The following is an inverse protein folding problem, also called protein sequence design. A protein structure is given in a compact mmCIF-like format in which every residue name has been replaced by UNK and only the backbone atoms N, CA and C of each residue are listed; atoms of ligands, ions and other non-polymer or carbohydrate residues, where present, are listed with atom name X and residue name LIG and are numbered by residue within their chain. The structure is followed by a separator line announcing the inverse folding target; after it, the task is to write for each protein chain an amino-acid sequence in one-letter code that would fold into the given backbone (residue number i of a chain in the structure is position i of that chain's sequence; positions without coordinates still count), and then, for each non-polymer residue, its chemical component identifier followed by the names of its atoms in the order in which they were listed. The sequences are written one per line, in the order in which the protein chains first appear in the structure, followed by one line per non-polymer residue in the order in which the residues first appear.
data_IF_004779172346
#
_entry.id   IF_004779172346
#
_cell.length_a   1.000
_cell.length_b   1.000
_cell.length_c   1.000
_cell.angle_alpha   90.00
_cell.angle_beta   90.00
_cell.angle_gamma   90.00
#
_symmetry.space_group_name_H-M   'P 1'
#
loop_
_entity.id
_entity.type
_entity.pdbx_description
1 polymer ?
#
# COMPACT_ATOMS: atom_id res chain seq x y z
N UNK A 1 49.07 7.88 23.57
CA UNK A 1 48.34 6.72 23.71
C UNK A 1 47.40 6.92 22.32
N UNK A 2 47.35 5.48 21.98
CA UNK A 2 46.83 4.98 20.32
C UNK A 2 45.58 5.26 20.14
N UNK A 3 45.38 6.26 18.39
CA UNK A 3 44.36 6.42 17.99
C UNK A 3 44.04 4.88 17.92
N UNK A 4 42.45 5.30 18.39
CA UNK A 4 41.98 3.64 18.15
C UNK A 4 40.71 3.84 16.61
N UNK A 5 41.63 3.31 15.69
CA UNK A 5 40.79 3.74 14.40
C UNK A 5 39.81 2.38 13.99
N UNK A 6 38.32 2.82 14.49
CA UNK A 6 37.29 2.27 14.50
C UNK A 6 37.26 1.48 12.56
N UNK A 7 37.40 0.42 12.60
CA UNK A 7 37.50 -0.49 11.58
C UNK A 7 36.29 -0.13 10.53
N UNK A 8 36.51 -0.18 9.39
CA UNK A 8 35.64 0.03 8.13
C UNK A 8 34.66 -0.73 8.15
N UNK A 9 32.96 -0.71 7.91
CA UNK A 9 32.17 -1.86 8.02
C UNK A 9 32.48 -2.44 6.86
N UNK A 10 32.94 -4.21 7.16
CA UNK A 10 33.70 -4.74 5.82
C UNK A 10 32.31 -4.98 4.75
N UNK A 11 32.47 -4.72 3.43
CA UNK A 11 31.49 -4.37 2.36
C UNK A 11 30.37 -5.61 2.28
N UNK A 12 29.07 -5.90 2.64
CA UNK A 12 28.72 -6.86 2.67
C UNK A 12 28.63 -7.49 1.24
N UNK A 13 29.54 -8.46 1.00
CA UNK A 13 29.35 -9.53 -0.31
C UNK A 13 28.23 -10.48 0.29
N UNK A 14 27.38 -10.18 -0.80
CA UNK A 14 26.57 -10.97 -0.94
C UNK A 14 27.04 -12.61 -1.89
N UNK A 15 26.99 -13.45 -1.04
CA UNK A 15 27.51 -14.84 -1.42
C UNK A 15 26.51 -15.53 -2.59
N UNK A 16 26.69 -16.48 -2.88
CA UNK A 16 25.50 -16.95 -4.18
C UNK A 16 24.05 -17.18 -3.86
N UNK A 17 24.77 -17.77 -2.59
CA UNK A 17 22.83 -18.38 -1.52
C UNK A 17 22.14 -17.31 -1.42
N UNK A 18 22.85 -16.11 -1.17
CA UNK A 18 21.97 -14.54 -0.61
C UNK A 18 21.27 -13.95 -1.93
N UNK A 19 22.25 -14.10 -3.28
CA UNK A 19 21.52 -13.59 -4.42
C UNK A 19 20.31 -14.46 -4.26
N UNK A 20 20.49 -15.86 -4.75
CA UNK A 20 19.67 -16.76 -4.77
C UNK A 20 17.95 -16.39 -4.02
N UNK A 21 18.23 -16.15 -2.84
CA UNK A 21 17.20 -15.77 -1.42
C UNK A 21 17.13 -14.55 -1.76
N UNK A 22 17.46 -13.51 -2.11
CA UNK A 22 17.03 -11.86 -2.47
C UNK A 22 15.83 -11.93 -4.32
N UNK A 23 16.55 -13.26 -5.13
CA UNK A 23 16.13 -13.03 -6.16
C UNK A 23 14.65 -13.78 -6.14
N UNK A 24 14.34 -14.74 -5.30
CA UNK A 24 13.40 -15.34 -5.31
C UNK A 24 12.54 -14.65 -4.25
N UNK A 25 12.62 -14.15 -3.39
CA UNK A 25 11.46 -13.29 -2.37
C UNK A 25 11.14 -12.10 -3.61
N UNK A 26 12.26 -11.20 -4.17
CA UNK A 26 12.14 -10.75 -5.32
C UNK A 26 10.41 -11.14 -6.77
N UNK A 27 11.22 -12.20 -6.92
CA UNK A 27 10.51 -12.84 -8.23
C UNK A 27 9.02 -12.91 -7.12
N UNK A 28 8.86 -12.99 -6.26
CA UNK A 28 7.63 -14.16 -5.16
C UNK A 28 6.90 -12.46 -5.12
N UNK A 29 7.08 -11.38 -4.53
CA UNK A 29 6.84 -10.20 -4.15
C UNK A 29 6.31 -9.37 -5.13
N UNK A 30 7.06 -9.10 -5.89
CA UNK A 30 6.58 -8.88 -7.27
C UNK A 30 5.68 -9.03 -8.14
N UNK A 31 5.13 -10.79 -8.23
CA UNK A 31 4.24 -11.46 -8.62
C UNK A 31 2.75 -10.36 -7.64
N UNK A 32 3.13 -10.72 -6.60
CA UNK A 32 1.87 -10.67 -5.79
C UNK A 32 1.90 -9.03 -5.58
N UNK A 33 2.81 -7.96 -6.31
CA UNK A 33 2.03 -6.72 -6.60
C UNK A 33 1.85 -5.99 -7.81
N UNK A 34 2.21 -6.91 -8.75
CA UNK A 34 1.34 -6.98 -10.01
C UNK A 34 -0.14 -7.61 -9.80
N UNK A 35 -0.59 -8.43 -9.30
CA UNK A 35 -1.66 -9.65 -9.12
C UNK A 35 -3.11 -8.75 -9.27
N UNK A 36 -3.85 -8.75 -10.38
CA UNK A 36 -4.73 -7.89 -10.84
C UNK A 36 -6.20 -9.13 -10.23
N UNK A 37 -5.88 -10.34 -9.44
CA UNK A 37 -7.18 -11.12 -8.59
C UNK A 37 -7.53 -10.18 -7.23
N UNK A 38 -8.77 -10.78 -7.46
CA UNK A 38 -9.43 -10.56 -6.19
C UNK A 38 -8.69 -11.17 -5.00
N UNK A 39 -9.13 -9.79 -4.11
CA UNK A 39 -8.03 -9.60 -2.75
C UNK A 39 -8.48 -10.54 -1.53
N UNK A 40 -7.73 -11.32 -1.31
CA UNK A 40 -8.46 -12.45 0.13
C UNK A 40 -8.07 -11.08 0.91
N UNK A 41 -9.36 -11.04 1.98
CA UNK A 41 -9.32 -10.09 2.41
C UNK A 41 -9.62 -10.63 3.65
N UNK A 42 -10.03 -12.12 3.90
CA UNK A 42 -9.70 -13.09 4.90
C UNK A 42 -8.19 -13.08 5.34
N UNK A 43 -7.70 -13.78 4.78
CA UNK A 43 -6.55 -13.58 5.65
C UNK A 43 -5.44 -12.41 5.17
N UNK A 44 -5.57 -11.43 4.81
CA UNK A 44 -5.26 -9.98 5.04
C UNK A 44 -5.71 -9.24 6.46
N UNK A 45 -6.59 -9.80 6.38
CA UNK A 45 -7.65 -9.55 8.29
C UNK A 45 -6.50 -10.54 8.78
N UNK A 46 -6.41 -11.76 9.08
CA UNK A 46 -5.59 -12.42 9.83
C UNK A 46 -3.98 -12.11 9.86
N UNK A 47 -3.91 -11.96 8.81
CA UNK A 47 -2.17 -11.09 9.30
C UNK A 47 -1.67 -9.92 9.85
N UNK A 48 -2.63 -9.05 9.50
CA UNK A 48 -2.89 -7.94 9.99
C UNK A 48 -3.15 -8.23 11.59
N UNK A 49 -3.97 -8.66 12.08
CA UNK A 49 -4.53 -8.82 13.31
C UNK A 49 -3.59 -9.70 14.09
N UNK A 50 -2.45 -10.99 13.15
CA UNK A 50 -1.26 -11.15 14.08
C UNK A 50 -0.33 -10.55 14.68
N UNK A 51 -0.01 -9.70 13.40
CA UNK A 51 1.16 -8.09 13.90
C UNK A 51 0.71 -7.04 14.81
N UNK A 52 -0.66 -7.05 14.83
CA UNK A 52 -0.77 -6.22 15.74
C UNK A 52 -0.97 -6.73 17.28
N UNK A 53 -1.38 -8.13 16.88
CA UNK A 53 -1.06 -8.61 18.39
C UNK A 53 0.73 -9.41 19.02
N UNK A 54 1.48 -9.73 17.99
CA UNK A 54 2.86 -9.01 18.08
C UNK A 54 3.10 -8.36 18.72
N UNK A 55 2.66 -6.48 18.96
CA UNK A 55 3.19 -5.89 19.30
C UNK A 55 2.08 -5.41 20.84
N UNK A 56 1.25 -6.48 21.31
CA UNK A 56 0.68 -6.43 22.25
C UNK A 56 -0.74 -4.64 22.10
N UNK A 57 -0.83 -4.93 20.98
CA UNK A 57 -2.17 -3.78 20.29
C UNK A 57 -3.46 -4.59 19.92
N UNK A 58 -4.36 -4.18 20.30
CA UNK A 58 -5.92 -4.68 19.98
C UNK A 58 -5.76 -4.81 18.67
N UNK A 59 -7.08 -5.85 18.23
CA UNK A 59 -7.51 -6.38 16.81
C UNK A 59 -7.63 -4.67 16.17
N UNK A 60 -7.31 -4.68 15.18
CA UNK A 60 -7.60 -3.01 14.10
C UNK A 60 -9.52 -3.43 14.06
N UNK A 61 -9.87 -2.41 13.79
CA UNK A 61 -10.86 -2.86 12.93
C UNK A 61 -10.72 -2.27 11.26
N UNK A 62 -11.67 -3.14 10.55
CA UNK A 62 -11.45 -3.64 9.24
C UNK A 62 -12.66 -3.00 8.61
N UNK A 63 -12.73 -1.73 7.19
CA UNK A 63 -13.60 -1.57 6.80
C UNK A 63 -13.29 -1.68 5.60
N UNK A 64 -14.34 -3.01 4.64
CA UNK A 64 -14.52 -3.17 3.41
C UNK A 64 -14.96 -2.22 2.58
N UNK A 65 -14.70 -1.67 1.74
CA UNK A 65 -15.01 -0.81 0.28
C UNK A 65 -15.17 -1.39 -0.77
N UNK A 66 -16.21 -1.11 -1.53
CA UNK A 66 -16.41 -1.80 -2.91
C UNK A 66 -16.22 -1.05 -4.01
N UNK A 67 -15.45 0.06 -3.27
CA UNK A 67 -15.29 1.37 -4.46
C UNK A 67 -13.90 2.45 -4.31
N UNK A 68 -12.85 2.97 -4.56
CA UNK A 68 -12.54 4.02 -4.17
C UNK A 68 -13.11 5.28 -3.66
N UNK A 69 -14.27 5.49 -4.08
CA UNK A 69 -15.35 6.67 -3.84
C UNK A 69 -15.74 6.05 -3.00
N UNK A 70 -16.17 5.48 -2.30
CA UNK A 70 -16.77 5.24 -1.05
C UNK A 70 -15.52 5.04 -0.19
N UNK A 71 -14.36 4.54 -0.38
CA UNK A 71 -13.13 4.87 0.84
C UNK A 71 -13.25 6.29 1.11
N UNK A 72 -13.07 7.46 0.30
CA UNK A 72 -13.01 8.98 -0.05
C UNK A 72 -14.67 9.34 1.22
N UNK A 73 -15.87 8.76 0.57
CA UNK A 73 -17.05 8.98 1.28
C UNK A 73 -16.52 8.82 3.11
N UNK A 74 -16.07 7.41 3.07
CA UNK A 74 -15.56 6.93 4.56
C UNK A 74 -15.39 7.41 5.69
N UNK A 75 -13.61 7.94 4.75
CA UNK A 75 -12.56 8.92 5.34
C UNK A 75 -13.07 10.32 5.74
N UNK A 76 -13.55 11.19 5.16
CA UNK A 76 -14.55 12.02 4.97
C UNK A 76 -15.36 12.15 6.25
N UNK A 77 -16.54 11.14 6.17
CA UNK A 77 -17.36 11.17 7.57
C UNK A 77 -16.73 10.49 8.20
N UNK A 78 -15.53 10.12 8.68
CA UNK A 78 -15.16 9.08 10.09
C UNK A 78 -14.09 10.70 10.46
N UNK A 79 -13.48 11.47 9.86
CA UNK A 79 -12.59 12.46 10.16
C UNK A 79 -13.32 13.76 10.74
N UNK A 80 -15.08 14.01 10.03
CA UNK A 80 -16.06 14.54 10.52
C UNK A 80 -16.37 14.71 12.14
N UNK A 81 -16.38 13.10 12.17
CA UNK A 81 -17.46 12.38 13.42
C UNK A 81 -16.49 12.45 14.46
N UNK A 82 -14.99 12.46 14.08
CA UNK A 82 -14.43 12.19 15.31
C UNK A 82 -12.74 13.31 15.30
N UNK A 83 -13.09 14.43 15.62
CA UNK A 83 -11.74 15.02 15.70
C UNK A 83 -10.17 14.61 16.19
N UNK A 84 -10.39 13.56 17.17
CA UNK A 84 -9.18 13.59 17.49
C UNK A 84 -8.60 12.49 16.47
N UNK A 85 -8.82 11.93 15.37
CA UNK A 85 -8.46 11.11 14.61
C UNK A 85 -8.07 11.96 13.29
N UNK A 86 -8.90 13.17 13.11
CA UNK A 86 -8.32 14.30 12.21
C UNK A 86 -7.50 14.75 12.23
N UNK A 87 -7.00 15.21 13.56
CA UNK A 87 -5.63 15.52 13.83
C UNK A 87 -4.62 14.38 13.23
N UNK A 88 -4.67 13.58 13.28
CA UNK A 88 -4.00 12.41 12.96
C UNK A 88 -3.94 12.46 11.17
N UNK A 89 -4.94 12.36 10.70
CA UNK A 89 -5.70 12.60 9.48
C UNK A 89 -5.03 13.66 8.53
N UNK A 90 -4.63 14.69 9.05
CA UNK A 90 -3.91 15.69 8.32
C UNK A 90 -2.58 15.05 8.05
N UNK A 91 -1.88 14.51 8.44
CA UNK A 91 -0.78 13.70 7.69
C UNK A 91 -1.24 12.12 6.81
N UNK A 92 -2.03 12.44 7.07
CA UNK A 92 -3.50 10.73 5.97
C UNK A 92 -3.59 11.95 4.45
N UNK A 93 -3.72 13.05 4.96
CA UNK A 93 -4.66 14.10 4.07
C UNK A 93 -3.32 14.44 3.02
N UNK A 94 -2.04 14.79 3.55
CA UNK A 94 -1.04 15.04 2.96
C UNK A 94 -1.01 13.81 1.76
N UNK A 95 -0.45 12.50 2.43
CA UNK A 95 -0.18 11.06 1.80
C UNK A 95 -1.29 10.96 1.05
N UNK A 96 -2.69 10.78 1.40
CA UNK A 96 -3.68 10.29 0.95
C UNK A 96 -4.14 11.49 -0.32
N UNK A 97 -4.44 12.86 0.13
CA UNK A 97 -4.06 13.57 -1.02
C UNK A 97 -3.39 13.63 -2.29
N UNK A 98 -2.10 13.09 -2.17
CA UNK A 98 -1.27 12.90 -2.97
C UNK A 98 -1.36 11.45 -4.01
N UNK A 99 -1.73 10.49 -3.21
CA UNK A 99 -1.96 9.07 -4.01
C UNK A 99 -3.58 9.27 -4.33
N UNK A 100 -4.84 10.15 -3.87
CA UNK A 100 -5.62 9.58 -4.51
C UNK A 100 -5.56 11.00 -5.57
N UNK A 101 -4.87 12.11 -6.10
CA UNK A 101 -4.70 12.97 -6.89
C UNK A 101 -4.27 12.20 -7.37
N UNK A 102 -2.73 11.30 -7.71
CA UNK A 102 -2.00 11.01 -8.84
C UNK A 102 -2.86 9.34 -8.78
N UNK A 103 -3.15 8.77 -8.18
CA UNK A 103 -3.59 7.19 -8.74
C UNK A 103 -5.06 7.25 -9.20
N UNK A 104 -6.27 8.41 -8.57
CA UNK A 104 -7.56 8.32 -9.03
C UNK A 104 -7.65 9.18 -10.51
N UNK A 105 -6.79 10.64 -9.90
CA UNK A 105 -7.02 10.78 -12.10
C UNK A 105 -6.11 10.26 -12.64
N UNK A 106 -5.08 9.24 -12.76
CA UNK A 106 -4.10 8.73 -13.54
C UNK A 106 -5.59 7.28 -14.10
N UNK A 107 -6.28 6.67 -13.07
CA UNK A 107 -6.75 5.56 -13.13
C UNK A 107 -8.31 6.04 -14.03
N UNK A 108 -8.92 6.85 -13.61
CA UNK A 108 -9.72 8.01 -14.41
C UNK A 108 -9.74 7.91 -15.60
N UNK A 109 -8.50 8.77 -15.62
CA UNK A 109 -8.28 9.38 -17.25
C UNK A 109 -7.74 8.54 -17.91
N UNK A 110 -7.05 7.16 -17.87
CA UNK A 110 -6.78 5.86 -18.46
C UNK A 110 -7.94 4.83 -18.67
N UNK A 111 -8.99 4.76 -17.67
CA UNK A 111 -10.08 4.10 -17.58
C UNK A 111 -10.73 4.56 -18.82
N UNK A 112 -11.61 6.02 -18.04
CA UNK A 112 -12.21 6.50 -19.28
C UNK A 112 -11.92 6.86 -20.90
N UNK A 113 -10.85 7.08 -20.69
CA UNK A 113 -10.43 7.28 -22.39
C UNK A 113 -10.18 6.10 -23.00
N UNK A 114 -9.49 5.07 -22.40
CA UNK A 114 -9.63 3.84 -23.25
C UNK A 114 -10.74 3.01 -23.18
N UNK A 115 -11.65 2.60 -22.22
CA UNK A 115 -13.10 2.19 -22.25
C UNK A 115 -14.21 3.50 -23.19
N UNK A 116 -13.70 4.77 -22.68
CA UNK A 116 -14.95 4.88 -23.56
C UNK A 116 -14.46 5.51 -25.03
N UNK A 117 -12.93 5.74 -24.98
CA UNK A 117 -12.93 5.33 -27.21
C UNK A 117 -13.12 4.26 -27.54
N UNK A 118 -12.80 3.22 -26.92
CA UNK A 118 -13.16 1.97 -27.63
C UNK A 118 -14.92 1.62 -27.42
N UNK A 119 -16.17 2.02 -26.27
CA UNK A 119 -17.21 1.65 -26.53
C UNK A 119 -17.83 2.88 -27.78
N UNK A 120 -16.91 3.77 -28.01
CA UNK A 120 -17.44 5.04 -29.14
C UNK A 120 -17.21 4.43 -30.56
N UNK A 121 -15.74 3.90 -30.25
CA UNK A 121 -15.36 3.27 -31.85
C UNK A 121 -16.20 1.81 -32.43
N UNK A 122 -16.65 1.10 -31.18
CA UNK A 122 -17.82 0.34 -31.79
C UNK A 122 -19.28 0.37 -31.56
N UNK A 123 -19.73 1.63 -31.44
CA UNK A 123 -21.21 1.99 -31.22
C UNK A 123 -21.09 2.79 -32.18
N UNK A 124 -20.17 2.97 -33.41
CA UNK A 124 -20.14 3.65 -34.54
C UNK A 124 -20.03 2.41 -35.87
#
# INVERSE_FOLDING_TARGET
MKSNAAAKPKPLSLTAGRRDLIDRAYTEWLAAGLSTEPADFDAAEAAVTALYAATDRPRPYFVRLSSPLAAELYINLLCQTWPELAKRGQLWDQLGGQLKDQLWDQLRDQLWDQLGGQLRGQLR
#
